data_IF_040156202942
#
_entry.id   IF_040156202942
#
_cell.length_a   1.000
_cell.length_b   1.000
_cell.length_c   1.000
_cell.angle_alpha   90.00
_cell.angle_beta   90.00
_cell.angle_gamma   90.00
#
_symmetry.space_group_name_H-M   'P 1'
#
loop_
_entity.id
_entity.type
_entity.pdbx_description
1 polymer ?
#
# COMPACT_ATOMS: atom_id res chain seq x y z
N UNK A 1 5.33 -1.72 -1.72
CA UNK A 1 6.04 -0.62 -1.47
C UNK A 1 7.63 -0.25 -1.91
N UNK A 2 7.93 0.19 -2.94
CA UNK A 2 8.84 0.33 -4.00
C UNK A 2 10.16 1.29 -2.58
N UNK A 3 11.07 0.97 -3.03
CA UNK A 3 12.36 1.39 -2.21
C UNK A 3 12.42 2.99 -2.80
N UNK A 4 12.06 3.60 -3.29
CA UNK A 4 12.35 4.59 -3.95
C UNK A 4 10.98 5.52 -3.06
N UNK A 5 9.75 5.02 -2.80
CA UNK A 5 8.90 5.60 -1.97
C UNK A 5 9.17 6.06 -0.50
N UNK A 6 10.36 5.56 -0.17
CA UNK A 6 11.08 5.70 1.34
C UNK A 6 12.10 7.15 1.06
N UNK A 7 12.37 7.24 -0.31
CA UNK A 7 13.19 7.89 -0.45
C UNK A 7 12.31 9.61 -0.60
N UNK A 8 11.14 9.13 -1.76
CA UNK A 8 10.80 10.51 -1.60
C UNK A 8 9.80 10.78 -0.40
N UNK A 9 9.35 10.02 0.25
CA UNK A 9 9.38 10.16 2.19
C UNK A 9 10.40 11.07 2.75
N UNK A 10 11.33 10.69 2.44
CA UNK A 10 12.41 11.30 3.48
C UNK A 10 13.18 12.76 2.72
N UNK A 11 13.05 12.97 1.30
CA UNK A 11 13.32 14.21 0.93
C UNK A 11 12.11 15.15 0.61
N UNK A 12 11.30 14.60 1.26
CA UNK A 12 9.78 15.54 1.64
C UNK A 12 9.53 15.96 0.10
N UNK A 13 9.63 15.22 -0.92
CA UNK A 13 9.00 15.56 -1.87
C UNK A 13 7.47 14.26 -2.44
N UNK A 14 6.62 14.98 -3.17
CA UNK A 14 5.24 14.69 -3.53
C UNK A 14 5.40 12.89 -4.24
N UNK A 15 4.87 12.15 -4.16
CA UNK A 15 5.40 10.67 -4.80
C UNK A 15 4.88 10.34 -5.94
N UNK A 16 4.68 10.41 -6.95
CA UNK A 16 4.09 10.07 -8.41
C UNK A 16 2.92 9.76 -7.97
N UNK A 17 1.93 10.26 -9.01
CA UNK A 17 0.57 9.09 -8.64
C UNK A 17 1.18 8.30 -9.87
N UNK A 18 0.91 6.45 -9.36
CA UNK A 18 1.20 5.38 -10.11
C UNK A 18 0.27 4.26 -9.73
N UNK A 19 -0.58 3.84 -11.09
CA UNK A 19 -1.22 3.16 -11.17
C UNK A 19 -0.55 2.07 -10.25
N UNK A 20 -1.19 1.22 -9.75
CA UNK A 20 -0.68 -0.28 -8.70
C UNK A 20 -0.84 -0.91 -10.15
N UNK A 21 0.22 -2.34 -9.93
CA UNK A 21 0.22 -3.36 -11.57
C UNK A 21 -1.46 -3.58 -11.81
N UNK A 22 -2.00 -4.17 -10.35
CA UNK A 22 -3.17 -4.60 -10.81
C UNK A 22 -4.56 -3.53 -11.54
N UNK A 23 -4.58 -2.16 -11.62
CA UNK A 23 -4.79 -1.12 -11.84
C UNK A 23 -4.40 -1.13 -13.49
N UNK A 24 -2.88 -1.26 -13.81
CA UNK A 24 -2.35 -1.25 -15.41
C UNK A 24 -2.93 -2.60 -15.79
N UNK A 25 -3.18 -3.64 -15.26
CA UNK A 25 -3.43 -5.06 -16.23
C UNK A 25 -5.08 -4.16 -16.07
N UNK A 26 -5.31 -4.28 -15.14
CA UNK A 26 -7.12 -3.65 -15.60
C UNK A 26 -7.95 -3.03 -16.51
N UNK A 27 -6.64 -1.60 -17.04
CA UNK A 27 -6.81 -0.84 -18.02
C UNK A 27 -6.57 -1.58 -19.28
N UNK A 28 -5.53 -2.34 -19.35
CA UNK A 28 -5.41 -3.29 -20.43
C UNK A 28 -6.60 -4.13 -21.18
N UNK A 29 -7.09 -4.96 -20.09
CA UNK A 29 -8.01 -5.57 -20.18
C UNK A 29 -9.45 -5.23 -20.38
N UNK A 30 -9.80 -4.11 -20.14
CA UNK A 30 -10.70 -3.17 -20.60
C UNK A 30 -10.64 -2.83 -21.92
N UNK A 31 -9.68 -2.21 -22.51
CA UNK A 31 -8.92 -2.07 -23.76
C UNK A 31 -8.76 -3.10 -24.58
N UNK A 32 -8.69 -4.09 -24.22
CA UNK A 32 -8.40 -5.24 -25.07
C UNK A 32 -9.70 -6.13 -25.00
N UNK A 33 -11.09 -5.91 -24.15
CA UNK A 33 -12.07 -6.52 -23.81
C UNK A 33 -12.92 -5.67 -24.96
N UNK A 34 -12.88 -4.00 -25.43
CA UNK A 34 -13.65 -3.42 -26.26
C UNK A 34 -13.19 -3.60 -27.20
N UNK A 35 -11.61 -4.03 -28.01
CA UNK A 35 -11.43 -3.92 -29.49
C UNK A 35 -11.83 -5.25 -29.84
N UNK A 36 -11.37 -6.32 -28.48
CA UNK A 36 -12.66 -7.46 -29.41
C UNK A 36 -13.68 -8.03 -29.15
N UNK A 37 -14.57 -7.00 -28.79
CA UNK A 37 -16.20 -6.47 -29.07
C UNK A 37 -17.03 -6.55 -27.71
N UNK A 38 -17.29 -5.76 -26.84
CA UNK A 38 -18.08 -6.10 -25.70
C UNK A 38 -19.42 -7.17 -25.81
N UNK A 39 -20.24 -7.44 -26.51
CA UNK A 39 -21.05 -8.36 -27.34
C UNK A 39 -20.68 -9.59 -27.75
N UNK A 40 -19.31 -10.04 -27.36
CA UNK A 40 -19.22 -11.44 -27.58
C UNK A 40 -18.69 -11.72 -26.14
N UNK A 41 -18.92 -12.83 -26.27
CA UNK A 41 -18.24 -13.43 -24.45
C UNK A 41 -17.21 -13.45 -24.22
N UNK A 42 -15.92 -13.38 -24.58
CA UNK A 42 -14.56 -13.52 -24.00
C UNK A 42 -14.62 -11.56 -24.03
N UNK A 43 -14.90 -10.87 -25.13
CA UNK A 43 -14.66 -9.60 -24.42
C UNK A 43 -15.49 -9.24 -23.20
N UNK A 44 -16.59 -9.21 -23.30
CA UNK A 44 -17.26 -8.81 -22.03
C UNK A 44 -17.06 -9.67 -20.88
N UNK A 45 -16.33 -11.02 -20.64
CA UNK A 45 -15.79 -11.43 -19.66
C UNK A 45 -14.54 -10.24 -19.25
N UNK A 46 -13.56 -10.28 -20.34
CA UNK A 46 -12.51 -9.25 -20.80
C UNK A 46 -12.30 -8.28 -19.94
N UNK A 47 -13.70 -7.35 -19.81
CA UNK A 47 -14.21 -6.19 -19.55
C UNK A 47 -14.45 -6.63 -17.96
N UNK A 48 -15.13 -7.54 -17.63
CA UNK A 48 -15.61 -7.56 -16.21
C UNK A 48 -14.53 -8.16 -15.44
N UNK A 49 -13.47 -8.87 -15.95
CA UNK A 49 -12.36 -9.12 -15.32
C UNK A 49 -10.93 -7.80 -15.14
N UNK A 50 -11.22 -6.91 -15.95
CA UNK A 50 -10.37 -5.90 -15.88
C UNK A 50 -10.78 -4.89 -14.66
N UNK A 51 -12.21 -4.78 -14.56
CA UNK A 51 -12.84 -3.84 -13.80
C UNK A 51 -12.78 -4.66 -12.51
N UNK A 52 -12.77 -5.67 -12.64
CA UNK A 52 -12.28 -6.14 -10.82
C UNK A 52 -11.16 -5.96 -10.52
N UNK A 53 -10.41 -6.25 -11.26
CA UNK A 53 -8.55 -5.97 -11.31
C UNK A 53 -8.32 -4.57 -10.25
N UNK A 54 -9.17 -3.58 -11.46
CA UNK A 54 -8.72 -1.84 -10.81
C UNK A 54 -9.36 -1.47 -9.31
N UNK A 55 -10.16 -2.65 -9.40
CA UNK A 55 -11.05 -2.21 -7.79
C UNK A 55 -10.17 -2.91 -6.54
N UNK A 56 -9.71 -4.42 -7.48
CA UNK A 56 -9.13 -5.00 -6.23
C UNK A 56 -7.52 -4.03 -5.80
N UNK A 57 -7.20 -3.32 -7.06
CA UNK A 57 -5.82 -2.60 -6.89
C UNK A 57 -5.89 -1.21 -6.21
N UNK A 58 -7.11 -0.67 -6.20
CA UNK A 58 -7.71 0.71 -5.33
C UNK A 58 -7.75 0.10 -3.69
N UNK A 59 -8.22 -1.42 -3.87
CA UNK A 59 -8.30 -1.54 -2.25
C UNK A 59 -7.03 -2.45 -1.81
N UNK A 60 -6.09 -2.62 -2.37
CA UNK A 60 -4.66 -2.71 -2.36
C UNK A 60 -4.00 -1.76 -1.66
N UNK A 61 -4.59 -0.73 -2.62
CA UNK A 61 -3.76 0.79 -1.95
C UNK A 61 -4.41 0.81 -0.95
N UNK A 62 -5.57 1.63 -0.28
CA UNK A 62 -6.23 1.64 0.79
C UNK A 62 -5.92 0.42 1.79
N UNK A 63 -5.88 -0.69 1.96
CA UNK A 63 -5.31 -1.13 2.46
C UNK A 63 -3.69 -1.00 3.37
N UNK A 64 -2.84 -0.85 2.48
CA UNK A 64 -1.62 -0.36 2.69
C UNK A 64 -1.10 0.95 3.37
N UNK A 65 -2.08 2.04 2.86
CA UNK A 65 -2.29 3.25 3.53
C UNK A 65 -2.67 3.21 5.10
N UNK A 66 -3.74 2.57 5.24
CA UNK A 66 -4.18 2.32 6.37
C UNK A 66 -3.42 1.58 7.43
N UNK A 67 -3.09 0.51 6.46
CA UNK A 67 -2.21 -0.22 7.32
C UNK A 67 -1.04 0.72 8.36
N UNK A 68 -0.20 1.42 7.47
CA UNK A 68 1.08 2.30 7.65
C UNK A 68 0.34 3.56 9.05
N UNK A 69 -0.90 3.85 8.60
CA UNK A 69 -1.46 5.15 9.39
C UNK A 69 -1.99 4.45 11.24
N UNK A 70 -2.44 3.21 10.54
CA UNK A 70 -3.62 3.03 11.97
C UNK A 70 -2.72 2.11 12.60
N UNK A 71 -1.47 1.36 12.55
CA UNK A 71 -0.83 0.35 13.01
C UNK A 71 0.83 0.75 13.14
N UNK A 72 1.63 0.54 11.85
CA UNK A 72 3.05 0.72 11.65
C UNK A 72 3.57 1.89 12.53
N UNK A 73 3.26 3.30 11.69
CA UNK A 73 2.92 4.55 12.89
C UNK A 73 3.10 4.79 14.18
N UNK A 74 1.21 4.69 14.24
CA UNK A 74 1.61 4.36 16.04
C UNK A 74 2.79 3.10 16.83
N UNK A 75 3.07 2.54 16.66
CA UNK A 75 3.90 0.79 16.79
C UNK A 75 5.95 1.78 16.41
N UNK A 76 5.59 2.24 15.56
CA UNK A 76 6.94 2.66 15.61
C UNK A 76 6.98 4.38 16.46
N UNK A 77 6.16 5.00 16.95
CA UNK A 77 6.09 5.95 18.08
C UNK A 77 6.33 5.56 18.64
N UNK A 78 5.35 4.34 19.54
CA UNK A 78 5.87 3.67 20.61
C UNK A 78 7.06 3.36 20.88
N UNK A 79 7.82 2.45 20.33
CA UNK A 79 8.84 2.47 20.19
C UNK A 79 10.11 2.88 20.63
N UNK A 80 9.86 4.23 20.01
CA UNK A 80 10.73 5.57 19.80
C UNK A 80 10.35 6.36 21.11
N UNK A 81 9.71 6.17 21.33
CA UNK A 81 9.41 6.80 22.86
C UNK A 81 9.27 6.04 24.04
N UNK A 82 8.03 5.70 24.67
CA UNK A 82 8.11 5.01 25.48
C UNK A 82 8.77 3.57 25.77
N UNK A 83 9.19 2.57 24.54
CA UNK A 83 9.88 2.06 25.26
C UNK A 83 11.52 2.10 25.64
N UNK A 84 11.66 2.77 24.80
CA UNK A 84 13.01 3.81 25.01
C UNK A 84 13.33 4.21 26.94
N UNK A 85 12.24 4.73 27.00
CA UNK A 85 11.83 4.85 28.73
C UNK A 85 12.31 4.16 29.42
N UNK A 86 10.76 2.88 29.26
CA UNK A 86 11.26 1.39 29.81
C UNK A 86 12.05 0.80 29.83
N UNK A 87 12.61 1.06 29.15
CA UNK A 87 13.91 0.16 28.83
C UNK A 87 15.26 0.97 29.44
N UNK A 88 15.31 2.17 29.96
CA UNK A 88 16.20 2.42 30.78
C UNK A 88 15.92 2.57 32.34
N UNK A 89 14.69 2.89 32.03
CA UNK A 89 14.05 2.83 34.24
C UNK A 89 14.58 0.98 34.58
N UNK A 90 14.26 0.11 33.53
CA UNK A 90 14.73 -0.89 33.84
C UNK A 90 16.16 -1.35 33.87
N UNK A 91 17.07 -0.72 33.16
CA UNK A 91 18.93 -0.77 33.53
C UNK A 91 18.82 0.34 35.01
N UNK A 92 18.30 0.92 35.12
CA UNK A 92 18.85 1.46 36.51
C UNK A 92 18.13 0.77 38.04
N UNK A 93 17.34 0.13 37.86
CA UNK A 93 16.55 -0.79 38.54
C UNK A 93 17.70 -1.98 38.94
N UNK A 94 18.03 -2.40 37.62
CA UNK A 94 18.92 -3.74 37.61
C UNK A 94 20.18 -3.19 38.62
N UNK A 95 20.72 -2.05 38.04
CA UNK A 95 21.63 -1.40 38.63
C UNK A 95 21.90 -1.11 40.17
N UNK A 96 20.57 -0.88 40.84
CA UNK A 96 20.26 -0.51 42.02
C UNK A 96 19.81 -1.80 42.58
N UNK A 97 19.53 -3.10 42.17
CA UNK A 97 19.51 -4.16 42.93
C UNK A 97 21.02 -5.10 43.74
#
# INVERSE_FOLDING_TARGET
NRIEDFFYEKIDKKKPNRLSNLEYVGVDMVEAGNEFGPGIAYGGALIKVGQCQQKLGQIERDFISTAANCYIQPLRKFLEGEMKTISKEMAILETKR
#
